data_IF_895136772955
#
_entry.id   IF_895136772955
#
_cell.length_a   1.000
_cell.length_b   1.000
_cell.length_c   1.000
_cell.angle_alpha   90.00
_cell.angle_beta   90.00
_cell.angle_gamma   90.00
#
_symmetry.space_group_name_H-M   'P 1'
#
loop_
_entity.id
_entity.type
_entity.pdbx_description
1 polymer ?
#
# COMPACT_ATOMS: atom_id res chain seq x y z
N UNK A 1 12.25 17.16 -0.30
CA UNK A 1 11.57 17.72 1.27
C UNK A 1 12.40 16.88 2.39
N UNK A 2 13.26 17.75 2.82
CA UNK A 2 14.14 17.96 4.36
C UNK A 2 14.38 18.58 4.95
N UNK A 3 13.22 19.08 5.32
CA UNK A 3 13.03 20.24 6.53
C UNK A 3 12.15 20.35 7.41
N UNK A 4 11.70 20.31 8.52
CA UNK A 4 11.28 19.91 9.79
C UNK A 4 11.00 18.56 9.69
N UNK A 5 11.81 18.07 11.06
CA UNK A 5 11.86 17.05 12.00
C UNK A 5 10.52 16.14 12.04
N UNK A 6 9.73 16.20 11.15
CA UNK A 6 8.24 15.66 11.53
C UNK A 6 8.61 14.02 10.90
N UNK A 7 8.93 13.24 11.52
CA UNK A 7 8.80 11.61 11.84
C UNK A 7 7.84 11.04 10.70
N UNK A 8 8.05 11.35 10.14
CA UNK A 8 6.59 10.69 9.27
C UNK A 8 6.05 9.45 10.12
N UNK A 9 4.49 9.58 10.41
CA UNK A 9 4.22 8.75 11.12
C UNK A 9 3.64 7.64 10.23
N UNK A 10 3.14 6.46 10.48
CA UNK A 10 2.36 5.33 9.49
C UNK A 10 1.41 5.97 8.76
N UNK A 11 1.07 6.87 9.20
CA UNK A 11 -0.56 7.56 8.42
C UNK A 11 0.30 8.21 7.05
N UNK A 12 1.31 8.69 6.84
CA UNK A 12 1.74 10.02 5.97
C UNK A 12 2.31 8.51 5.42
N UNK A 13 2.88 7.87 5.33
CA UNK A 13 3.76 6.20 4.84
C UNK A 13 2.63 5.84 3.31
N UNK A 14 0.99 5.48 4.48
CA UNK A 14 0.25 5.06 3.89
C UNK A 14 -0.41 6.06 2.71
N UNK A 15 -0.31 7.28 3.41
CA UNK A 15 -1.30 8.37 1.79
C UNK A 15 -0.11 8.43 1.05
N UNK A 16 1.16 8.82 0.75
CA UNK A 16 1.95 8.44 -0.21
C UNK A 16 1.90 7.17 -0.86
N UNK A 17 1.88 6.27 -0.28
CA UNK A 17 1.93 4.82 -0.87
C UNK A 17 0.50 4.89 -1.90
N UNK A 18 -0.13 5.34 -1.31
CA UNK A 18 -1.79 5.27 -2.26
C UNK A 18 -1.34 6.35 -3.30
N UNK A 19 -1.21 7.48 -3.15
CA UNK A 19 -0.51 8.22 -3.80
C UNK A 19 0.04 8.00 -5.51
N UNK A 20 0.89 7.36 -5.31
CA UNK A 20 2.08 6.86 -5.82
C UNK A 20 1.65 5.58 -6.90
N UNK A 21 1.00 4.60 -6.26
CA UNK A 21 -0.22 3.47 -6.64
C UNK A 21 -1.16 4.00 -7.86
N UNK A 22 -1.71 4.81 -7.12
CA UNK A 22 -3.07 5.71 -7.93
C UNK A 22 -1.82 6.65 -9.41
N UNK A 23 -1.09 7.10 -9.10
CA UNK A 23 -0.39 8.11 -10.41
C UNK A 23 0.93 6.98 -11.18
N UNK A 24 0.34 5.73 -10.85
CA UNK A 24 0.90 4.59 -11.52
C UNK A 24 2.78 4.10 -11.52
N UNK A 25 3.13 5.06 -10.16
CA UNK A 25 4.45 5.01 -10.15
C UNK A 25 4.28 3.82 -8.55
N UNK A 26 4.13 2.09 -8.75
CA UNK A 26 3.95 1.52 -8.28
C UNK A 26 4.67 0.35 -7.51
N UNK A 27 6.18 0.90 -8.38
CA UNK A 27 7.42 0.12 -8.34
C UNK A 27 7.75 1.05 -6.54
N UNK A 28 7.69 2.94 -6.99
CA UNK A 28 7.58 3.87 -5.81
C UNK A 28 7.26 3.18 -4.63
N UNK A 29 5.81 2.84 -4.86
CA UNK A 29 4.80 2.32 -3.55
C UNK A 29 5.57 1.57 -2.86
N UNK A 30 6.42 0.21 -3.53
CA UNK A 30 6.30 -0.90 -2.95
C UNK A 30 7.59 -0.41 -2.42
N UNK A 31 8.52 0.15 -2.64
CA UNK A 31 9.99 0.48 -2.22
C UNK A 31 10.22 1.86 -1.06
N UNK A 32 8.55 1.92 -1.11
CA UNK A 32 8.62 2.94 0.01
C UNK A 32 7.59 2.32 1.04
N UNK A 33 7.22 1.04 0.64
CA UNK A 33 6.76 0.16 1.92
C UNK A 33 7.46 -0.64 2.76
N UNK A 34 8.64 -0.65 1.94
CA UNK A 34 10.00 -1.77 2.28
C UNK A 34 10.77 -0.78 2.74
N UNK A 35 10.90 0.98 2.84
CA UNK A 35 11.37 1.71 3.79
C UNK A 35 10.64 1.87 4.89
N UNK A 36 9.29 2.06 5.15
CA UNK A 36 8.67 1.78 6.23
C UNK A 36 9.01 0.69 7.26
N UNK A 37 9.15 -0.12 6.47
CA UNK A 37 9.74 -1.52 7.59
C UNK A 37 10.72 -1.53 7.84
N UNK A 38 12.17 -1.15 7.32
CA UNK A 38 12.99 -0.61 7.45
C UNK A 38 13.53 0.42 8.23
N UNK A 39 12.72 1.23 8.57
CA UNK A 39 12.39 3.02 9.93
C UNK A 39 11.83 1.99 10.98
N UNK A 40 11.55 0.42 11.18
CA UNK A 40 10.81 0.35 12.23
C UNK A 40 9.00 0.58 11.76
N UNK A 41 8.09 1.38 11.13
CA UNK A 41 7.13 1.51 10.83
C UNK A 41 6.71 0.05 10.17
N UNK A 42 6.22 -1.31 10.95
CA UNK A 42 5.83 -2.25 10.35
C UNK A 42 4.24 -1.68 9.45
N UNK A 43 4.94 -2.40 8.64
CA UNK A 43 2.90 -2.52 7.24
C UNK A 43 2.12 -3.20 7.94
N UNK A 44 0.91 -2.71 7.63
CA UNK A 44 -0.48 -3.61 7.94
C UNK A 44 -1.08 -3.35 6.91
N UNK A 45 -2.58 -3.87 7.66
CA UNK A 45 -3.55 -4.12 7.02
C UNK A 45 -4.13 -2.91 5.92
N UNK A 46 -3.58 -1.51 6.62
CA UNK A 46 -4.12 -0.41 6.05
C UNK A 46 -3.23 -0.06 4.73
N UNK A 47 -1.63 -0.44 5.28
CA UNK A 47 -0.69 -0.06 4.12
C UNK A 47 -0.98 -1.11 3.39
N UNK A 48 -1.40 -2.34 3.20
CA UNK A 48 -1.70 -3.23 1.89
C UNK A 48 -2.79 -2.52 1.11
N UNK A 49 -3.71 -2.64 1.57
CA UNK A 49 -5.58 -1.39 1.34
C UNK A 49 -4.56 -0.25 0.53
N UNK A 50 -3.55 0.54 0.81
CA UNK A 50 -3.19 1.30 0.37
C UNK A 50 -2.92 1.42 -1.41
N UNK A 51 -2.03 0.12 -1.63
CA UNK A 51 -1.33 -0.43 -2.43
C UNK A 51 -2.94 -1.03 -3.42
N UNK A 52 -3.59 -1.80 -2.89
CA UNK A 52 -4.67 -2.66 -3.12
C UNK A 52 -5.86 -1.89 -4.29
N UNK A 53 -6.10 -0.81 -3.43
CA UNK A 53 -7.33 -0.08 -3.63
C UNK A 53 -6.99 0.67 -5.08
N UNK A 54 -5.97 1.74 -4.96
CA UNK A 54 -5.87 2.32 -6.20
C UNK A 54 -5.23 1.73 -7.69
N UNK A 55 -4.77 0.48 -7.44
CA UNK A 55 -4.36 -1.07 -8.00
C UNK A 55 -5.50 -1.05 -9.17
N UNK A 56 -6.63 -1.91 -8.53
CA UNK A 56 -7.73 -2.03 -8.55
C UNK A 56 -8.62 -1.07 -9.70
N UNK A 57 -8.64 0.22 -8.80
CA UNK A 57 -9.54 1.49 -9.47
C UNK A 57 -8.48 1.82 -11.24
N UNK A 58 -7.36 1.68 -10.86
CA UNK A 58 -6.61 1.74 -11.93
C UNK A 58 -6.71 0.94 -13.08
N UNK A 59 -7.27 -0.46 -13.29
CA UNK A 59 -7.36 -1.46 -13.85
C UNK A 59 -6.19 -2.20 -14.15
N UNK A 60 -5.34 -1.94 -13.17
CA UNK A 60 -4.43 -2.74 -12.71
C UNK A 60 -4.61 -3.74 -11.87
N UNK A 61 -5.33 -4.72 -12.09
CA UNK A 61 -5.99 -5.77 -10.86
C UNK A 61 -4.82 -6.75 -10.80
N UNK A 62 -4.12 -7.38 -11.75
CA UNK A 62 -3.35 -8.10 -11.48
C UNK A 62 -2.50 -8.13 -10.52
N UNK A 63 -1.80 -6.65 -10.47
CA UNK A 63 -0.78 -6.39 -9.52
C UNK A 63 -1.24 -5.91 -8.48
N UNK A 64 -2.63 -5.96 -8.34
CA UNK A 64 -3.32 -5.94 -7.27
C UNK A 64 -3.87 -7.29 -6.52
N UNK A 65 -3.38 -7.97 -7.41
CA UNK A 65 -3.37 -9.81 -7.12
C UNK A 65 -2.23 -9.90 -6.28
N UNK A 66 -0.58 -9.52 -6.63
CA UNK A 66 0.41 -10.01 -6.41
C UNK A 66 0.74 -9.08 -4.83
N UNK A 67 -0.37 -7.70 -4.57
CA UNK A 67 -0.37 -7.04 -3.06
C UNK A 67 -1.08 -7.91 -2.37
N UNK A 68 -1.94 -8.44 -2.64
CA UNK A 68 -2.97 -9.43 -2.19
C UNK A 68 -2.42 -10.52 -1.30
N UNK A 69 -1.47 -11.44 -2.00
CA UNK A 69 -1.02 -12.96 -2.14
C UNK A 69 0.31 -12.38 -1.34
N UNK A 70 0.63 -11.37 -1.33
CA UNK A 70 2.11 -11.19 -0.43
C UNK A 70 1.33 -10.47 1.00
N UNK A 71 0.25 -10.13 1.02
CA UNK A 71 -0.17 -9.71 2.45
C UNK A 71 -0.98 -11.04 3.02
N UNK A 72 -1.26 -12.15 2.38
CA UNK A 72 -1.79 -13.38 2.77
C UNK A 72 -0.16 -13.95 2.95
N UNK A 73 0.52 -14.12 2.16
CA UNK A 73 1.95 -14.84 2.69
C UNK A 73 2.77 -14.35 4.14
N UNK A 74 2.41 -12.82 4.34
CA UNK A 74 3.02 -12.14 6.03
C UNK A 74 1.43 -12.58 6.79
N UNK A 75 0.84 -13.45 6.43
CA UNK A 75 -0.41 -13.82 7.47
C UNK A 75 -1.14 -12.58 7.93
N UNK A 76 -1.27 -11.40 7.28
CA UNK A 76 -2.42 -10.48 7.16
C UNK A 76 -3.64 -10.88 6.72
N UNK A 77 -4.42 -10.77 7.63
CA UNK A 77 -6.19 -11.00 6.79
C UNK A 77 -6.53 -9.98 6.60
N UNK A 78 -7.38 -10.32 5.59
CA UNK A 78 -8.07 -9.36 4.43
C UNK A 78 -9.16 -9.01 5.39
N UNK A 79 -9.30 -7.78 4.77
CA UNK A 79 -11.10 -7.38 5.48
C UNK A 79 -12.01 -6.87 4.24
N UNK A 80 -12.56 -6.25 4.51
CA UNK A 80 -14.32 -6.30 3.76
C UNK A 80 -13.63 -5.56 2.82
N UNK A 81 -12.85 -4.16 3.19
CA UNK A 81 -12.58 -3.44 2.25
C UNK A 81 -11.08 -3.55 1.03
N UNK A 82 -10.60 -4.94 1.87
CA UNK A 82 -9.73 -5.18 0.90
C UNK A 82 -10.47 -6.27 -0.49
N UNK A 83 -11.59 -7.11 -0.13
CA UNK A 83 -12.42 -7.81 -1.33
C UNK A 83 -13.54 -6.45 -1.95
N UNK A 84 -13.88 -5.85 -1.19
CA UNK A 84 -14.50 -5.10 -1.88
C UNK A 84 -13.65 -3.73 -3.04
N UNK A 85 -12.64 -3.61 -3.16
CA UNK A 85 -11.80 -3.32 -3.71
C UNK A 85 -11.68 -3.63 -5.20
N UNK A 86 -11.51 -5.41 -5.21
CA UNK A 86 -11.62 -6.34 -6.20
C UNK A 86 -13.09 -6.22 -6.52
N UNK A 87 -13.98 -6.08 -6.58
CA UNK A 87 -15.34 -6.27 -6.84
C UNK A 87 -15.71 -5.09 -7.62
N UNK A 88 -15.04 -3.78 -7.41
CA UNK A 88 -15.57 -2.28 -7.74
C UNK A 88 -14.08 -1.75 -8.30
N UNK A 89 -13.55 -2.04 -9.66
CA UNK A 89 -12.29 -1.98 -9.78
C UNK A 89 -12.60 -0.57 -11.07
#
# INVERSE_FOLDING_TARGET
MKHLGVSPDRKIYNAVIYALAKGKHVKEAFDLMKTMEEKGFKPNVVTYNSLIKPLCKGHRVEEAKVVFDEMLQKGFSPTIRTYHAFWHP
#
